data_IF_653177899377
#
_entry.id   IF_653177899377
#
_cell.length_a   1.000
_cell.length_b   1.000
_cell.length_c   1.000
_cell.angle_alpha   90.00
_cell.angle_beta   90.00
_cell.angle_gamma   90.00
#
_symmetry.space_group_name_H-M   'P 1'
#
loop_
_entity.id
_entity.type
_entity.pdbx_description
1 polymer ?
#
# COMPACT_ATOMS: atom_id res chain seq x y z
N UNK A 1 1.43 18.08 -23.39
CA UNK A 1 2.38 18.12 -22.45
C UNK A 1 2.31 19.20 -21.10
N UNK A 2 1.93 18.53 -19.94
CA UNK A 2 1.90 19.22 -18.41
C UNK A 2 3.34 18.58 -18.28
N UNK A 3 3.81 20.02 -18.15
CA UNK A 3 5.68 20.11 -17.71
C UNK A 3 5.33 19.35 -16.54
N UNK A 4 6.24 18.02 -16.20
CA UNK A 4 6.38 17.61 -14.49
C UNK A 4 7.43 18.76 -14.66
N UNK A 5 7.23 18.74 -12.45
CA UNK A 5 7.72 19.56 -11.70
C UNK A 5 9.62 18.94 -11.93
N UNK A 6 10.23 20.06 -12.07
CA UNK A 6 11.73 20.14 -12.27
C UNK A 6 11.91 18.90 -11.30
N UNK A 7 12.73 17.64 -11.78
CA UNK A 7 12.77 16.75 -11.08
C UNK A 7 14.32 17.37 -10.16
N UNK A 8 14.27 16.86 -8.71
CA UNK A 8 14.93 17.46 -8.08
C UNK A 8 16.47 16.33 -9.11
N UNK A 9 17.28 17.07 -9.18
CA UNK A 9 18.35 16.31 -9.95
C UNK A 9 19.27 15.34 -8.74
N UNK A 10 18.58 13.77 -8.73
CA UNK A 10 19.38 13.11 -7.56
C UNK A 10 20.66 12.92 -7.67
N UNK A 11 21.55 12.94 -7.08
CA UNK A 11 22.60 12.86 -6.89
C UNK A 11 23.12 11.42 -6.88
N UNK A 12 23.79 11.06 -8.18
CA UNK A 12 24.68 9.37 -8.47
C UNK A 12 26.14 9.06 -7.64
N UNK A 13 25.71 8.45 -6.72
CA UNK A 13 26.82 7.97 -6.24
C UNK A 13 28.07 7.81 -6.99
N UNK A 14 29.47 7.57 -6.85
CA UNK A 14 30.06 7.44 -7.69
C UNK A 14 30.81 5.90 -8.02
N UNK A 15 30.44 5.06 -6.96
CA UNK A 15 30.36 3.76 -7.23
C UNK A 15 29.45 3.07 -8.65
N UNK A 16 28.24 4.27 -8.82
CA UNK A 16 27.97 3.21 -9.55
C UNK A 16 27.82 3.48 -11.06
N UNK A 17 27.77 2.38 -11.72
CA UNK A 17 28.43 2.54 -13.50
C UNK A 17 27.55 3.67 -14.15
N UNK A 18 27.95 4.77 -14.98
CA UNK A 18 27.04 5.37 -15.77
C UNK A 18 26.09 4.63 -16.46
N UNK A 19 26.29 3.13 -16.93
CA UNK A 19 25.51 3.04 -17.93
C UNK A 19 24.49 2.04 -17.10
N UNK A 20 24.05 2.04 -15.99
CA UNK A 20 23.29 1.07 -15.02
C UNK A 20 22.08 2.67 -14.94
N UNK A 21 22.67 3.71 -14.69
CA UNK A 21 21.98 4.77 -14.86
C UNK A 21 20.74 4.90 -15.72
N UNK A 22 19.44 4.71 -15.08
CA UNK A 22 18.39 5.15 -16.12
C UNK A 22 17.66 6.54 -15.81
N UNK A 23 16.75 7.21 -16.21
CA UNK A 23 15.70 8.27 -16.00
C UNK A 23 14.40 7.22 -15.77
N UNK A 24 14.04 7.47 -14.20
CA UNK A 24 13.00 7.18 -14.10
C UNK A 24 12.37 7.86 -12.51
N UNK A 25 11.42 7.82 -12.48
CA UNK A 25 10.89 9.16 -11.50
C UNK A 25 9.57 8.27 -11.07
N UNK A 26 9.81 7.81 -9.38
CA UNK A 26 8.77 7.05 -9.07
C UNK A 26 9.09 7.79 -7.97
N UNK A 27 7.55 8.36 -6.74
CA UNK A 27 7.93 9.43 -5.57
C UNK A 27 6.75 9.95 -5.40
N UNK A 28 7.19 10.73 -4.24
CA UNK A 28 6.05 12.17 -3.76
C UNK A 28 6.10 12.89 -4.69
N UNK A 29 4.34 13.42 -5.18
CA UNK A 29 4.33 14.50 -6.05
C UNK A 29 4.29 14.24 -7.88
N UNK A 30 4.66 12.92 -8.39
CA UNK A 30 4.84 12.38 -9.47
C UNK A 30 3.29 11.91 -9.98
N UNK A 31 2.69 12.31 -10.66
CA UNK A 31 1.49 11.65 -11.13
C UNK A 31 1.63 11.66 -13.06
N UNK A 32 0.79 11.28 -13.42
CA UNK A 32 0.64 10.21 -14.52
C UNK A 32 -0.72 10.09 -14.92
N UNK A 33 -1.31 10.23 -16.16
CA UNK A 33 -2.54 9.90 -17.14
C UNK A 33 -2.76 8.89 -17.31
N UNK A 34 -1.51 7.80 -17.06
CA UNK A 34 -1.45 7.02 -17.74
C UNK A 34 -1.80 5.87 -16.72
N UNK A 35 -2.43 4.69 -17.29
CA UNK A 35 -1.84 3.38 -16.30
C UNK A 35 -1.06 3.13 -15.53
N UNK A 36 -0.85 3.74 -14.09
CA UNK A 36 0.98 3.17 -13.38
C UNK A 36 1.54 2.03 -14.29
N UNK A 37 0.62 0.95 -14.12
CA UNK A 37 0.88 -0.62 -14.28
C UNK A 37 2.00 -0.28 -16.03
N UNK A 38 1.20 0.14 -16.94
CA UNK A 38 2.36 0.39 -18.32
C UNK A 38 3.32 0.94 -18.05
N UNK A 39 3.86 1.72 -16.80
CA UNK A 39 4.71 2.25 -16.89
C UNK A 39 5.71 0.90 -15.63
N UNK A 40 5.60 0.08 -15.83
CA UNK A 40 6.06 -1.03 -14.89
C UNK A 40 6.39 -2.12 -16.21
N UNK A 41 5.11 -2.25 -16.89
CA UNK A 41 5.39 -2.80 -18.19
C UNK A 41 6.68 -2.09 -18.82
N UNK A 42 6.89 -1.18 -19.27
CA UNK A 42 7.81 -0.47 -19.80
C UNK A 42 8.91 -0.91 -19.14
N UNK A 43 9.69 -1.15 -17.69
CA UNK A 43 10.77 -0.60 -16.98
C UNK A 43 10.89 -2.17 -17.40
N UNK A 44 10.18 -3.33 -17.26
CA UNK A 44 10.24 -4.54 -17.81
C UNK A 44 10.90 -4.97 -19.30
N UNK A 45 10.21 -4.30 -19.91
CA UNK A 45 10.66 -4.36 -21.32
C UNK A 45 11.84 -3.85 -21.98
N UNK A 46 12.29 -2.34 -21.28
CA UNK A 46 13.23 -1.60 -21.81
C UNK A 46 14.46 -0.81 -21.01
N UNK A 47 14.18 -1.79 -19.69
CA UNK A 47 15.71 -1.46 -18.72
C UNK A 47 15.91 -2.38 -18.23
N UNK A 48 17.25 -2.27 -17.68
CA UNK A 48 18.11 -3.76 -17.47
C UNK A 48 17.74 -4.22 -16.64
N UNK A 49 18.35 -5.54 -16.13
CA UNK A 49 17.56 -5.95 -14.98
C UNK A 49 17.79 -5.49 -13.48
N UNK A 50 19.36 -4.79 -13.35
CA UNK A 50 19.20 -3.89 -12.54
C UNK A 50 19.43 -2.42 -13.03
N UNK A 51 19.13 -1.42 -12.38
CA UNK A 51 19.51 -0.14 -12.59
C UNK A 51 19.64 0.69 -11.33
N UNK A 52 20.11 2.08 -11.85
CA UNK A 52 19.84 3.03 -10.50
C UNK A 52 19.15 4.13 -11.24
N UNK A 53 17.99 4.77 -10.17
CA UNK A 53 17.49 5.50 -10.67
C UNK A 53 17.45 7.12 -9.44
N UNK A 54 18.26 8.22 -10.32
CA UNK A 54 18.26 9.10 -8.99
C UNK A 54 17.51 9.77 -8.66
N UNK A 55 15.71 9.81 -9.60
CA UNK A 55 14.88 10.31 -8.54
C UNK A 55 13.99 9.58 -8.25
N UNK A 56 14.32 8.30 -7.52
CA UNK A 56 13.70 7.12 -7.22
C UNK A 56 13.26 7.40 -5.34
N UNK A 57 12.06 7.41 -5.26
CA UNK A 57 11.45 7.98 -3.96
C UNK A 57 12.10 9.04 -3.24
N UNK A 58 12.29 10.11 -4.15
CA UNK A 58 13.05 11.35 -3.95
C UNK A 58 14.24 11.70 -3.26
N UNK A 59 15.10 10.38 -3.65
CA UNK A 59 16.59 10.07 -2.74
C UNK A 59 17.49 9.93 -3.91
N UNK A 60 16.81 8.55 -4.65
CA UNK A 60 17.78 7.73 -5.71
C UNK A 60 17.96 6.71 -4.84
N UNK A 61 18.21 5.49 -6.08
CA UNK A 61 18.25 4.08 -5.37
C UNK A 61 18.13 2.87 -6.24
N UNK A 62 18.56 2.05 -5.95
CA UNK A 62 19.02 0.84 -6.80
C UNK A 62 17.40 0.37 -7.18
N UNK A 63 17.12 0.34 -8.14
CA UNK A 63 15.87 -0.82 -8.77
C UNK A 63 15.96 -2.48 -9.20
N UNK A 64 15.41 -2.94 -8.69
CA UNK A 64 15.76 -5.12 -9.60
C UNK A 64 14.34 -5.18 -10.13
N UNK A 65 13.96 -5.07 -11.12
CA UNK A 65 13.11 -5.31 -12.03
C UNK A 65 12.29 -6.81 -11.53
N UNK A 66 13.57 -7.63 -11.79
CA UNK A 66 13.02 -9.17 -11.26
C UNK A 66 12.74 -9.41 -10.23
N UNK A 67 11.64 -10.46 -10.52
CA UNK A 67 10.64 -11.17 -8.99
C UNK A 67 11.82 -11.73 -7.85
N UNK A 68 12.96 -12.18 -8.69
CA UNK A 68 13.87 -13.30 -8.24
C UNK A 68 14.55 -12.25 -7.33
N UNK A 69 15.23 -11.63 -7.91
CA UNK A 69 16.06 -10.46 -7.08
C UNK A 69 15.52 -9.66 -6.20
N UNK A 70 14.32 -9.12 -6.21
CA UNK A 70 13.56 -9.11 -5.02
C UNK A 70 13.31 -9.50 -4.10
N UNK A 71 12.90 -10.55 -4.25
CA UNK A 71 12.71 -12.10 -3.29
C UNK A 71 13.85 -12.14 -2.33
N UNK A 72 15.22 -12.06 -2.84
CA UNK A 72 16.62 -12.29 -2.40
C UNK A 72 16.77 -10.88 -1.51
N UNK A 73 16.43 -9.88 -1.74
CA UNK A 73 16.56 -8.66 -1.14
C UNK A 73 15.61 -8.33 -0.03
N UNK A 74 14.43 -8.47 -0.20
CA UNK A 74 12.79 -8.69 0.92
C UNK A 74 13.20 -10.06 2.24
N UNK A 75 14.37 -11.19 1.56
CA UNK A 75 14.66 -12.39 3.07
C UNK A 75 16.12 -11.94 3.53
N UNK A 76 16.51 -11.06 2.37
CA UNK A 76 18.16 -10.79 3.35
C UNK A 76 17.89 -9.29 4.09
N UNK A 77 17.60 -9.43 5.63
CA UNK A 77 17.33 -8.54 6.56
C UNK A 77 18.43 -8.03 7.03
N UNK A 78 19.93 -9.15 7.00
CA UNK A 78 21.41 -8.63 7.35
C UNK A 78 21.74 -7.86 6.88
N UNK A 79 21.71 -7.85 5.42
CA UNK A 79 22.47 -7.10 4.40
C UNK A 79 21.60 -5.55 4.43
N UNK A 80 20.15 -5.62 4.16
CA UNK A 80 18.85 -4.69 3.58
C UNK A 80 18.04 -4.38 4.73
N UNK A 81 18.48 -3.04 5.25
CA UNK A 81 17.38 -3.09 7.06
C UNK A 81 16.20 -2.52 6.28
N UNK A 82 15.39 -2.85 6.96
CA UNK A 82 14.26 -1.77 7.20
C UNK A 82 13.90 -0.24 7.97
N UNK A 83 15.27 -0.54 8.78
CA UNK A 83 15.27 0.39 9.18
C UNK A 83 15.07 2.14 8.94
N UNK A 84 14.26 3.05 9.01
CA UNK A 84 14.37 4.23 8.66
C UNK A 84 14.04 4.31 7.27
N UNK A 85 12.82 3.73 6.58
CA UNK A 85 12.30 3.69 5.19
C UNK A 85 11.72 5.14 5.15
N UNK A 86 10.94 6.07 6.32
CA UNK A 86 10.45 7.23 5.94
C UNK A 86 10.81 8.20 6.94
N UNK A 87 11.22 9.13 6.55
CA UNK A 87 11.83 10.70 7.47
C UNK A 87 10.47 10.88 8.37
N UNK A 88 9.32 10.11 8.73
CA UNK A 88 7.81 10.87 9.96
C UNK A 88 8.38 11.30 11.04
N UNK A 89 9.12 10.26 11.73
CA UNK A 89 9.60 10.58 12.94
C UNK A 89 10.40 11.83 13.05
N UNK A 90 11.32 11.63 12.20
CA UNK A 90 12.55 13.15 12.13
C UNK A 90 11.45 13.76 11.85
N UNK A 91 10.48 14.32 10.98
CA UNK A 91 9.76 15.39 10.79
C UNK A 91 8.69 15.59 11.96
N UNK A 92 8.49 15.09 12.37
CA UNK A 92 7.61 15.07 13.84
C UNK A 92 8.73 15.42 15.14
N UNK A 93 10.22 15.48 14.95
CA UNK A 93 10.92 15.81 16.20
C UNK A 93 10.87 15.02 17.01
N UNK A 94 10.53 13.77 17.08
CA UNK A 94 10.09 12.43 17.72
C UNK A 94 11.08 11.33 17.81
N UNK A 95 11.21 10.70 18.85
CA UNK A 95 12.10 9.07 18.97
C UNK A 95 11.63 8.10 18.88
N UNK A 96 10.58 7.68 17.53
CA UNK A 96 9.95 6.04 17.73
C UNK A 96 9.99 6.06 16.32
N UNK A 97 9.85 4.65 16.13
CA UNK A 97 10.15 4.27 14.31
C UNK A 97 9.04 3.43 14.54
N UNK A 98 8.15 3.34 13.33
CA UNK A 98 6.99 2.62 12.51
C UNK A 98 7.15 0.85 13.18
N UNK A 99 6.35 0.64 13.72
CA UNK A 99 6.43 -0.58 14.27
C UNK A 99 5.40 -1.60 13.27
N UNK A 100 5.68 -2.70 12.99
CA UNK A 100 7.17 -3.40 13.08
C UNK A 100 7.46 -3.02 11.97
N UNK A 101 7.25 -2.25 10.76
CA UNK A 101 7.73 -2.25 9.42
C UNK A 101 8.99 -1.74 9.09
N UNK A 102 9.80 -1.18 10.21
CA UNK A 102 10.80 -0.05 10.60
C UNK A 102 11.72 -0.75 11.69
N UNK A 103 11.39 -2.02 12.03
CA UNK A 103 12.12 -2.80 13.00
C UNK A 103 13.00 -4.38 11.93
N UNK A 104 14.39 -4.63 12.53
CA UNK A 104 15.16 -5.68 12.01
C UNK A 104 15.29 -6.92 12.98
N UNK A 105 15.13 -8.08 12.66
CA UNK A 105 15.54 -9.06 13.45
C UNK A 105 16.52 -8.59 14.53
N UNK A 106 16.77 -8.77 16.20
CA UNK A 106 15.39 -9.45 16.54
C UNK A 106 14.18 -8.79 16.92
N UNK A 107 13.93 -7.25 16.82
CA UNK A 107 13.11 -6.70 17.66
C UNK A 107 11.50 -6.87 16.96
N UNK A 108 11.76 -6.99 15.42
CA UNK A 108 10.82 -6.62 14.69
C UNK A 108 9.71 -8.48 14.92
N UNK A 109 10.34 -9.20 15.64
CA UNK A 109 9.68 -11.20 15.89
C UNK A 109 8.91 -10.83 16.90
N UNK A 110 9.31 -9.81 18.24
CA UNK A 110 8.48 -9.77 18.97
C UNK A 110 7.05 -8.99 19.21
N UNK A 111 7.39 -7.25 18.06
CA UNK A 111 6.23 -6.88 17.60
C UNK A 111 5.19 -7.79 16.90
N UNK A 112 6.05 -8.52 15.69
CA UNK A 112 5.35 -9.28 14.63
C UNK A 112 3.98 -10.36 15.10
N UNK A 113 4.75 -10.78 16.38
CA UNK A 113 3.79 -12.04 17.25
C UNK A 113 2.47 -11.43 17.86
N UNK A 114 3.35 -10.64 18.36
CA UNK A 114 2.33 -9.46 19.17
C UNK A 114 1.24 -9.35 18.34
N UNK A 115 1.19 -9.15 17.35
CA UNK A 115 0.03 -8.39 16.12
C UNK A 115 -0.43 -9.68 15.80
N UNK A 116 0.52 -11.08 15.20
CA UNK A 116 -0.28 -11.77 14.76
C UNK A 116 -1.71 -12.39 14.76
N UNK A 117 -2.14 -12.55 16.48
CA UNK A 117 -3.13 -13.07 16.72
C UNK A 117 -4.40 -11.87 16.05
N UNK A 118 -4.70 -10.67 16.27
CA UNK A 118 -5.37 -9.83 15.27
C UNK A 118 -5.77 -9.92 14.13
N UNK A 119 -4.61 -9.98 13.17
CA UNK A 119 -4.31 -10.37 11.61
C UNK A 119 -4.79 -12.04 11.03
N UNK A 120 -5.04 -12.72 12.18
CA UNK A 120 -4.90 -14.27 12.07
C UNK A 120 -6.42 -14.84 10.56
N UNK A 121 -5.90 -15.42 9.86
CA UNK A 121 -7.34 -15.44 9.02
C UNK A 121 -8.83 -15.53 10.04
N UNK A 122 -8.73 -16.48 11.61
CA UNK A 122 -10.20 -16.07 12.17
C UNK A 122 -10.67 -15.06 12.54
N UNK A 123 -9.50 -13.90 13.07
CA UNK A 123 -9.64 -12.51 13.32
C UNK A 123 -10.40 -11.55 12.06
N UNK A 124 -9.84 -12.06 11.26
CA UNK A 124 -9.99 -11.48 9.71
C UNK A 124 -11.74 -11.68 9.78
N UNK A 125 -11.74 -12.76 9.77
CA UNK A 125 -13.48 -13.50 9.36
C UNK A 125 -14.25 -13.10 10.58
N UNK A 126 -14.12 -12.77 11.59
CA UNK A 126 -14.81 -12.28 13.06
C UNK A 126 -15.32 -10.20 12.13
N UNK A 127 -14.26 -9.89 11.79
CA UNK A 127 -14.53 -8.66 10.62
C UNK A 127 -15.71 -8.81 9.69
N UNK A 128 -15.99 -10.14 9.08
CA UNK A 128 -17.11 -9.91 7.73
C UNK A 128 -18.10 -9.22 7.61
N UNK A 129 -19.30 -9.38 9.11
CA UNK A 129 -20.47 -9.01 8.93
C UNK A 129 -20.33 -7.03 9.34
N UNK A 130 -19.21 -6.30 9.63
CA UNK A 130 -18.70 -5.25 9.98
C UNK A 130 -18.59 -4.93 7.97
N UNK A 131 -17.12 -5.62 7.80
CA UNK A 131 -16.80 -5.48 6.48
C UNK A 131 -18.25 -5.15 5.44
N UNK A 132 -19.12 -6.17 5.18
CA UNK A 132 -20.36 -6.14 4.64
C UNK A 132 -21.12 -5.01 4.97
N UNK A 133 -21.19 -4.50 6.22
CA UNK A 133 -22.34 -3.45 6.41
C UNK A 133 -21.45 -2.73 5.95
N UNK A 134 -20.45 -2.09 6.94
CA UNK A 134 -20.02 -0.74 6.30
C UNK A 134 -19.87 -0.44 4.46
N UNK A 135 -19.58 -1.65 3.75
CA UNK A 135 -19.52 -1.43 2.15
C UNK A 135 -20.71 -1.02 1.85
N UNK A 136 -21.94 -1.95 2.30
CA UNK A 136 -23.03 -1.76 1.75
C UNK A 136 -23.69 -0.27 2.16
N UNK A 137 -23.46 0.57 3.25
CA UNK A 137 -23.70 1.45 3.69
C UNK A 137 -22.90 2.47 2.64
N UNK A 138 -22.26 2.14 2.25
CA UNK A 138 -21.54 3.49 1.32
C UNK A 138 -22.06 3.07 -0.27
N UNK A 139 -22.32 1.87 -0.21
CA UNK A 139 -22.66 2.01 -1.86
C UNK A 139 -24.74 2.67 -1.94
N UNK A 140 -25.09 2.51 -0.94
CA UNK A 140 -26.36 2.66 -0.55
C UNK A 140 -26.53 3.80 -0.49
N UNK A 141 -25.48 5.22 -0.88
CA UNK A 141 -25.67 6.26 -0.68
C UNK A 141 -25.70 6.80 -1.84
N UNK A 142 -25.19 6.08 -3.02
CA UNK A 142 -25.02 6.68 -3.93
C UNK A 142 -25.44 5.81 -5.19
N UNK A 143 -25.46 4.45 -5.03
CA UNK A 143 -26.80 3.72 -5.98
C UNK A 143 -27.71 3.94 -6.78
N UNK A 144 -28.56 4.87 -6.58
CA UNK A 144 -29.52 5.42 -6.95
C UNK A 144 -29.69 6.97 -7.71
N UNK A 145 -28.26 7.30 -8.07
CA UNK A 145 -28.20 8.65 -8.32
C UNK A 145 -26.91 8.48 -10.17
N UNK A 146 -26.94 7.13 -10.38
CA UNK A 146 -26.72 6.38 -11.60
C UNK A 146 -24.93 6.71 -12.04
N UNK A 147 -24.28 7.54 -11.20
CA UNK A 147 -22.91 7.64 -10.84
C UNK A 147 -22.25 7.92 -9.56
N UNK A 148 -21.28 7.84 -9.44
CA UNK A 148 -19.88 8.72 -8.22
C UNK A 148 -18.93 8.60 -8.68
N UNK A 149 -18.03 9.56 -7.99
CA UNK A 149 -16.61 9.34 -7.77
C UNK A 149 -16.52 8.31 -6.69
N UNK A 150 -16.14 7.07 -7.66
CA UNK A 150 -15.43 6.07 -6.66
C UNK A 150 -14.61 6.02 -5.53
N UNK A 151 -13.62 6.66 -5.75
CA UNK A 151 -12.12 7.00 -4.86
C UNK A 151 -12.68 7.71 -3.97
N UNK A 152 -13.68 9.05 -3.49
CA UNK A 152 -14.38 9.62 -2.59
C UNK A 152 -15.09 9.21 -2.07
N UNK A 153 -16.55 8.51 -2.94
CA UNK A 153 -17.51 7.99 -2.34
C UNK A 153 -17.77 6.57 -1.58
N UNK A 154 -16.40 6.03 -2.39
CA UNK A 154 -16.07 4.20 -1.31
C UNK A 154 -14.95 4.18 -1.06
N UNK A 155 -13.98 4.52 -1.96
CA UNK A 155 -12.43 3.61 -1.85
C UNK A 155 -11.53 4.12 -0.78
N UNK A 156 -11.31 5.03 -0.58
CA UNK A 156 -10.84 5.61 0.66
C UNK A 156 -11.80 6.12 1.75
N UNK A 157 -13.10 5.70 1.74
CA UNK A 157 -13.79 5.50 2.82
C UNK A 157 -13.61 4.15 3.68
N UNK A 158 -14.38 3.52 2.62
CA UNK A 158 -14.69 2.00 3.26
C UNK A 158 -13.67 1.15 3.99
N UNK A 159 -12.24 1.36 3.60
CA UNK A 159 -11.11 0.89 4.26
C UNK A 159 -10.81 1.58 5.62
N UNK A 160 -11.13 2.60 5.51
CA UNK A 160 -10.81 3.77 6.27
C UNK A 160 -11.69 3.30 7.73
N UNK A 161 -12.97 2.89 7.36
CA UNK A 161 -13.87 2.84 8.26
C UNK A 161 -13.56 1.40 9.23
N UNK A 162 -13.24 0.45 8.45
CA UNK A 162 -12.44 -0.63 8.93
C UNK A 162 -11.40 -0.87 9.92
N UNK A 163 -10.64 -0.04 9.25
CA UNK A 163 -9.44 0.81 10.12
C UNK A 163 -9.50 1.04 11.31
N UNK A 164 -10.17 2.10 11.25
CA UNK A 164 -10.97 2.66 13.04
C UNK A 164 -11.50 2.17 13.69
N UNK A 165 -12.49 0.85 13.45
CA UNK A 165 -13.24 -0.36 14.29
C UNK A 165 -12.00 -1.07 14.70
N UNK A 166 -10.59 -1.64 13.96
CA UNK A 166 -9.53 -2.44 14.56
C UNK A 166 -9.30 -1.56 15.56
N UNK A 167 -8.84 -0.89 15.28
CA UNK A 167 -8.08 0.26 16.26
C UNK A 167 -8.62 0.46 17.94
N UNK A 168 -10.38 0.86 17.14
CA UNK A 168 -11.31 1.42 18.71
C UNK A 168 -11.34 2.89 18.66
N UNK A 169 -10.61 3.13 17.18
CA UNK A 169 -10.88 4.96 17.35
C UNK A 169 -12.70 5.20 16.54
N UNK A 170 -13.31 6.15 16.69
CA UNK A 170 -13.94 6.72 15.96
C UNK A 170 -14.52 7.14 15.03
N UNK A 171 -15.47 5.91 14.33
CA UNK A 171 -15.85 6.31 12.86
C UNK A 171 -16.58 7.43 12.45
N UNK A 172 -16.37 7.91 12.82
CA UNK A 172 -16.91 9.24 12.03
C UNK A 172 -16.02 10.26 11.90
N UNK A 173 -14.64 10.46 12.80
CA UNK A 173 -13.59 11.03 12.23
C UNK A 173 -12.97 10.45 11.04
N UNK A 174 -13.48 9.69 10.33
CA UNK A 174 -12.51 8.92 8.65
C UNK A 174 -12.28 9.95 8.12
N UNK A 175 -13.22 10.82 7.69
CA UNK A 175 -12.49 12.20 7.16
C UNK A 175 -11.49 12.88 7.73
N UNK A 176 -11.02 13.02 8.79
CA UNK A 176 -9.88 13.68 9.03
C UNK A 176 -8.56 12.76 8.56
N UNK A 177 -9.19 11.47 8.98
CA UNK A 177 -7.57 10.43 8.89
C UNK A 177 -7.60 10.38 7.53
N UNK A 178 -8.12 10.21 6.94
CA UNK A 178 -7.87 10.44 5.59
C UNK A 178 -7.42 11.84 4.64
N UNK A 179 -7.40 12.51 5.21
CA UNK A 179 -6.92 14.02 5.24
C UNK A 179 -5.41 13.96 5.56
N UNK A 180 -5.18 13.59 6.50
CA UNK A 180 -3.84 13.69 7.07
C UNK A 180 -3.12 12.83 6.18
N UNK A 181 -3.65 11.27 5.70
CA UNK A 181 -2.88 10.46 5.69
C UNK A 181 -2.43 11.27 3.69
N UNK A 182 -3.29 11.53 3.40
CA UNK A 182 -3.18 12.12 1.96
C UNK A 182 -2.07 13.50 1.87
N UNK A 183 -1.83 14.40 3.15
CA UNK A 183 -0.95 15.09 2.79
C UNK A 183 0.28 14.62 3.57
N UNK A 184 0.09 13.08 4.05
CA UNK A 184 1.68 12.86 4.24
C UNK A 184 2.25 12.13 3.42
N UNK A 185 1.22 11.31 2.27
CA UNK A 185 1.85 10.68 1.42
C UNK A 185 1.93 11.54 0.07
N UNK A 186 1.23 12.61 -0.10
CA UNK A 186 1.02 13.13 -1.36
C UNK A 186 1.20 14.58 -1.55
N UNK A 187 1.14 15.20 -0.28
CA UNK A 187 1.61 16.94 -0.40
C UNK A 187 2.76 16.58 -0.69
N UNK A 188 3.93 17.85 -1.65
CA UNK A 188 4.96 18.07 -2.24
C UNK A 188 5.71 18.90 -0.93
N UNK A 189 4.93 19.68 0.04
CA UNK A 189 4.97 21.02 0.80
C UNK A 189 5.46 20.26 1.95
N UNK A 190 6.78 20.00 2.40
CA UNK A 190 7.29 19.40 3.71
C UNK A 190 7.03 19.93 4.58
N UNK A 191 6.41 21.02 4.78
CA UNK A 191 5.99 21.85 5.96
C UNK A 191 4.72 21.75 6.73
N UNK A 192 3.78 21.09 5.56
CA UNK A 192 2.40 20.49 5.67
C UNK A 192 2.37 19.38 5.77
N UNK A 193 3.26 18.48 5.40
CA UNK A 193 3.48 16.97 6.19
C UNK A 193 4.09 16.84 7.18
N UNK A 194 5.20 18.09 7.86
CA UNK A 194 5.37 18.35 9.47
C UNK A 194 4.38 18.39 9.74
N UNK A 195 3.54 18.85 9.59
CA UNK A 195 2.30 19.52 10.37
C UNK A 195 1.12 18.42 10.52
N UNK A 196 1.16 17.50 9.42
CA UNK A 196 -0.04 16.20 9.34
C UNK A 196 0.80 15.27 10.34
N UNK A 197 1.77 14.75 10.52
CA UNK A 197 2.66 13.76 11.05
C UNK A 197 2.47 14.53 12.77
N UNK A 198 2.94 15.79 12.86
CA UNK A 198 2.78 15.76 14.13
C UNK A 198 1.44 15.86 14.78
N UNK A 199 -0.02 16.34 14.21
CA UNK A 199 -1.12 16.19 14.11
C UNK A 199 -1.78 14.66 14.80
N UNK A 200 -1.01 13.60 13.77
CA UNK A 200 -1.68 12.39 13.73
C UNK A 200 -0.29 11.87 15.10
N UNK A 201 0.76 11.95 15.14
CA UNK A 201 1.60 11.78 16.62
C UNK A 201 0.91 12.30 17.70
N UNK A 202 0.70 13.38 18.08
CA UNK A 202 -0.13 14.06 18.91
C UNK A 202 -1.84 13.17 19.03
N UNK A 203 -2.63 13.30 18.07
CA UNK A 203 -3.59 12.26 18.55
C UNK A 203 -3.44 10.75 19.06
N UNK A 204 -2.45 10.14 18.74
CA UNK A 204 -1.96 8.79 19.37
C UNK A 204 -1.93 9.48 20.70
N UNK A 205 -0.73 10.02 20.75
CA UNK A 205 -0.49 10.68 22.54
C UNK A 205 -1.88 10.24 23.08
N UNK A 206 -2.24 11.15 22.71
CA UNK A 206 -3.75 12.06 23.29
C UNK A 206 -4.41 10.65 23.65
N UNK A 207 -4.93 9.67 22.58
CA UNK A 207 -5.28 8.20 22.87
C UNK A 207 -5.24 7.53 23.69
N UNK A 208 -3.75 7.31 23.79
CA UNK A 208 -2.56 6.11 24.57
C UNK A 208 -3.03 6.82 26.21
N UNK A 209 -2.89 7.76 26.24
CA UNK A 209 -3.12 8.78 27.88
C UNK A 209 -4.50 8.52 28.10
N UNK A 210 -5.61 8.92 27.25
CA UNK A 210 -6.75 8.61 27.85
C UNK A 210 -7.17 7.39 28.52
N UNK A 211 -6.58 6.41 27.96
CA UNK A 211 -6.50 5.01 27.60
C UNK A 211 -6.01 4.06 28.81
N UNK A 212 -5.27 4.53 29.62
CA UNK A 212 -4.48 4.37 30.60
C UNK A 212 -4.74 3.48 31.50
N UNK A 213 -6.28 4.16 32.33
CA UNK A 213 -6.69 2.98 33.23
C UNK A 213 -7.81 2.02 32.65
N UNK A 214 -8.12 2.53 31.26
CA UNK A 214 -8.85 1.43 30.58
C UNK A 214 -8.80 1.31 29.45
N UNK A 215 -7.61 0.84 29.03
CA UNK A 215 -7.32 0.83 27.40
C UNK A 215 -7.92 -0.14 26.70
N UNK A 216 -9.23 -0.67 26.91
CA UNK A 216 -10.24 -1.56 26.10
C UNK A 216 -9.61 -2.83 25.41
N UNK A 217 -10.79 -3.59 24.35
CA UNK A 217 -11.06 -4.83 24.15
C UNK A 217 -10.65 -4.64 22.82
N UNK A 218 -10.14 -3.43 21.97
CA UNK A 218 -9.34 -3.42 20.56
C UNK A 218 -7.90 -3.45 20.26
N UNK A 219 -6.98 -3.41 19.47
CA UNK A 219 -6.18 -3.55 19.49
C UNK A 219 -4.98 -2.28 20.29
N UNK A 220 -5.38 -1.20 20.20
CA UNK A 220 -4.63 -0.57 20.73
C UNK A 220 -4.46 -0.58 22.40
N UNK A 221 -5.69 -1.04 23.04
CA UNK A 221 -6.26 -1.38 24.70
C UNK A 221 -5.33 -2.87 24.74
N UNK A 222 -5.49 -3.78 23.17
CA UNK A 222 -4.64 -4.83 24.15
C UNK A 222 -2.86 -4.53 23.42
N UNK A 223 -2.64 -3.81 22.77
CA UNK A 223 -0.46 -3.51 22.78
C UNK A 223 -0.51 -2.68 24.05
N UNK A 224 -1.46 -1.69 24.34
CA UNK A 224 -1.32 -0.92 25.33
C UNK A 224 -0.92 -2.20 27.12
N UNK A 225 -1.65 -2.83 26.73
CA UNK A 225 -1.49 -4.29 27.88
C UNK A 225 -0.78 -5.52 27.79
N UNK A 226 -0.49 -6.04 26.64
CA UNK A 226 0.44 -6.82 26.31
C UNK A 226 2.17 -6.42 26.58
N UNK A 227 2.91 -7.67 27.06
CA UNK A 227 4.33 -7.68 27.27
C UNK A 227 5.03 -8.13 26.24
N UNK A 228 6.12 -7.15 25.16
CA UNK A 228 6.67 -7.32 24.66
C UNK A 228 8.04 -8.04 25.63
N UNK A 229 9.14 -8.42 24.95
CA UNK A 229 10.36 -9.10 25.33
C UNK A 229 10.12 -8.92 26.91
N UNK A 230 8.90 -9.80 27.78
CA UNK A 230 8.85 -9.30 29.46
C UNK A 230 8.30 -7.90 29.98
N UNK A 231 8.59 -6.93 28.94
CA UNK A 231 8.26 -5.57 29.49
C UNK A 231 6.88 -4.85 28.87
N UNK A 232 6.40 -3.97 28.98
CA UNK A 232 4.76 -3.35 28.33
C UNK A 232 5.40 -2.26 27.63
N UNK A 233 5.09 -2.40 26.47
CA UNK A 233 5.26 -0.90 25.23
C UNK A 233 5.40 0.34 25.66
N UNK A 234 6.38 1.18 25.86
CA UNK A 234 6.70 2.43 26.27
C UNK A 234 5.39 3.33 24.91
N UNK A 235 5.37 4.54 25.45
CA UNK A 235 4.53 5.12 24.82
C UNK A 235 4.64 5.80 23.58
N UNK A 236 6.44 5.27 23.41
CA UNK A 236 6.80 5.97 21.56
C UNK A 236 6.78 4.65 20.52
N UNK A 237 6.73 3.25 21.96
CA UNK A 237 6.35 2.16 20.43
C UNK A 237 4.85 2.16 20.41
N UNK A 238 4.25 2.40 21.66
CA UNK A 238 2.47 2.80 21.09
C UNK A 238 2.46 3.58 20.05
N UNK A 239 3.10 5.03 20.46
CA UNK A 239 2.52 5.91 19.05
C UNK A 239 3.07 5.23 17.26
N UNK A 240 4.28 4.49 17.79
CA UNK A 240 4.92 4.15 16.22
C UNK A 240 4.35 2.71 15.83
N UNK A 241 3.54 2.46 16.61
CA UNK A 241 2.77 1.26 16.63
C UNK A 241 1.54 1.39 15.63
N UNK A 242 0.97 2.92 16.57
CA UNK A 242 -0.46 3.30 15.72
C UNK A 242 -0.36 3.57 14.49
N UNK A 243 0.65 4.34 14.27
CA UNK A 243 1.00 5.09 13.28
C UNK A 243 1.35 4.45 12.26
N UNK A 244 2.26 3.36 12.43
CA UNK A 244 2.53 2.46 11.08
C UNK A 244 1.02 1.60 10.74
N UNK A 245 -0.09 1.59 11.78
CA UNK A 245 -0.76 0.69 11.63
C UNK A 245 -1.93 1.60 10.92
N UNK A 246 -1.95 3.21 10.82
CA UNK A 246 -2.72 4.13 10.57
C UNK A 246 -2.21 4.53 8.42
N UNK A 247 -0.53 4.70 9.03
CA UNK A 247 -0.26 4.54 7.52
C UNK A 247 -0.90 3.23 6.26
N UNK A 248 -0.65 1.73 7.10
CA UNK A 248 -0.48 0.94 6.35
C UNK A 248 -2.52 0.57 6.11
N UNK A 249 -3.34 1.03 6.63
CA UNK A 249 -4.29 0.70 7.08
C UNK A 249 -5.57 1.01 5.92
N UNK A 250 -5.37 2.14 5.46
CA UNK A 250 -6.01 3.18 4.64
C UNK A 250 -5.95 3.40 3.18
N UNK A 251 -4.65 3.18 3.04
CA UNK A 251 -4.18 3.76 1.80
C UNK A 251 -4.27 2.31 0.45
N UNK A 252 -3.51 1.26 1.15
CA UNK A 252 -3.30 0.12 0.30
C UNK A 252 -4.11 -0.67 -0.35
N UNK A 253 -5.40 -0.33 0.52
CA UNK A 253 -6.59 -1.35 -0.21
C UNK A 253 -7.32 -0.44 -0.88
N UNK A 254 -7.56 1.13 -0.87
CA UNK A 254 -8.02 1.87 -1.75
C UNK A 254 -7.12 2.24 -3.32
N UNK A 255 -6.16 1.49 -2.63
CA UNK A 255 -5.43 2.02 -4.69
C UNK A 255 -5.79 0.71 -4.66
N UNK A 256 -5.92 -0.77 -4.12
CA UNK A 256 -6.29 -1.77 -5.30
C UNK A 256 -7.58 -1.73 -5.93
N UNK A 257 -8.33 -0.92 -4.81
CA UNK A 257 -9.73 -0.74 -4.99
C UNK A 257 -9.99 0.28 -6.43
N UNK A 258 -9.16 1.41 -6.26
CA UNK A 258 -8.97 1.85 -7.33
C UNK A 258 -8.75 1.20 -8.89
N UNK A 259 -7.67 0.51 -8.79
CA UNK A 259 -7.23 0.10 -10.25
C UNK A 259 -8.51 -1.18 -10.75
N UNK A 260 -8.81 -2.37 -9.52
CA UNK A 260 -9.84 -3.01 -9.85
C UNK A 260 -10.75 -2.47 -10.52
N UNK A 261 -11.45 -1.55 -10.02
CA UNK A 261 -12.65 -1.00 -10.75
C UNK A 261 -12.73 -0.41 -11.71
N UNK A 262 -11.48 0.80 -12.02
CA UNK A 262 -10.97 1.26 -12.81
C UNK A 262 -11.12 -0.09 -14.28
N UNK A 263 -10.29 -1.25 -14.09
CA UNK A 263 -10.05 -2.52 -14.68
C UNK A 263 -11.43 -2.51 -14.98
N UNK A 264 -12.34 -2.90 -14.53
CA UNK A 264 -13.91 -3.50 -14.35
C UNK A 264 -14.46 -2.92 -15.52
N UNK A 265 -14.32 -1.34 -14.84
CA UNK A 265 -15.27 -0.17 -16.12
C UNK A 265 -14.57 -0.17 -17.27
N UNK A 266 -13.09 -0.69 -17.58
CA UNK A 266 -12.84 -0.22 -19.00
C UNK A 266 -12.78 -1.73 -19.57
N UNK A 267 -13.37 -2.99 -19.04
CA UNK A 267 -13.35 -4.57 -19.42
C UNK A 267 -14.91 -5.41 -19.05
N UNK A 268 -15.63 -4.93 -19.81
CA UNK A 268 -16.70 -4.94 -19.67
C UNK A 268 -17.90 -6.74 -19.44
N UNK A 269 -16.50 -6.98 -20.46
CA UNK A 269 -16.93 -8.79 -20.45
C UNK A 269 -16.63 -9.17 -19.05
N UNK A 270 -15.22 -9.20 -18.81
CA UNK A 270 -14.90 -9.68 -17.62
C UNK A 270 -16.19 -9.15 -16.12
N UNK A 271 -16.06 -7.83 -15.94
CA UNK A 271 -17.25 -7.20 -15.45
C UNK A 271 -18.37 -8.23 -15.16
N UNK A 272 -19.44 -8.81 -16.65
CA UNK A 272 -20.26 -9.23 -16.28
C UNK A 272 -19.93 -10.55 -16.47
N UNK A 273 -19.05 -11.37 -16.45
CA UNK A 273 -18.30 -12.46 -16.37
C UNK A 273 -18.75 -12.72 -14.75
N UNK A 274 -18.06 -12.17 -13.73
CA UNK A 274 -17.52 -12.00 -12.71
C UNK A 274 -19.15 -11.92 -11.54
N UNK A 275 -20.02 -11.54 -12.46
CA UNK A 275 -21.56 -10.71 -11.83
C UNK A 275 -22.23 -12.07 -11.98
N UNK A 276 -22.18 -13.10 -13.63
CA UNK A 276 -22.61 -14.05 -13.55
C UNK A 276 -21.95 -15.08 -12.84
N UNK A 277 -20.77 -15.26 -12.49
CA UNK A 277 -20.29 -16.36 -11.72
C UNK A 277 -19.53 -15.58 -10.35
N UNK A 278 -20.19 -15.47 -9.62
CA UNK A 278 -19.68 -14.84 -8.15
C UNK A 278 -18.70 -15.61 -7.31
N UNK A 279 -18.86 -17.08 -8.22
CA UNK A 279 -17.55 -18.03 -7.38
C UNK A 279 -16.52 -17.51 -7.69
N UNK A 280 -15.99 -17.17 -8.80
CA UNK A 280 -14.72 -16.41 -9.62
C UNK A 280 -14.21 -15.08 -8.51
N UNK A 281 -14.79 -14.80 -7.72
CA UNK A 281 -14.56 -13.55 -6.81
C UNK A 281 -13.24 -13.84 -6.34
N UNK A 282 -13.24 -15.31 -5.67
CA UNK A 282 -11.84 -15.35 -4.63
C UNK A 282 -10.79 -15.88 -5.51
N UNK A 283 -10.99 -16.29 -6.56
CA UNK A 283 -9.87 -16.16 -7.56
C UNK A 283 -9.10 -14.87 -8.87
N UNK A 284 -10.30 -14.38 -8.66
CA UNK A 284 -10.58 -13.03 -9.05
C UNK A 284 -9.47 -11.82 -8.29
N UNK A 285 -9.79 -12.47 -6.92
CA UNK A 285 -9.22 -11.25 -6.35
C UNK A 285 -7.16 -11.27 -6.42
N UNK A 286 -7.40 -12.92 -6.48
CA UNK A 286 -5.87 -13.04 -6.29
C UNK A 286 -5.13 -13.03 -7.76
N UNK A 287 -5.69 -12.64 -8.82
CA UNK A 287 -4.82 -12.42 -10.27
C UNK A 287 -5.05 -10.77 -10.09
N UNK A 288 -6.04 -9.69 -9.75
CA UNK A 288 -6.02 -8.60 -9.17
C UNK A 288 -5.08 -8.38 -8.57
N UNK A 289 -4.75 -8.63 -7.54
CA UNK A 289 -3.70 -8.25 -6.45
C UNK A 289 -2.30 -8.50 -6.83
N UNK A 290 -2.16 -9.49 -7.89
CA UNK A 290 -0.85 -9.43 -8.82
C UNK A 290 -0.75 -8.44 -9.98
N UNK A 291 -1.75 -8.50 -10.22
CA UNK A 291 -1.98 -7.44 -11.60
C UNK A 291 -1.49 -6.39 -11.46
N UNK A 292 -2.16 -5.67 -9.99
CA UNK A 292 -2.17 -4.31 -9.46
C UNK A 292 -1.83 -4.64 -7.97
N UNK A 293 -0.12 -4.84 -8.00
CA UNK A 293 0.52 -4.60 -7.51
C UNK A 293 0.94 -3.01 -7.10
N UNK A 294 0.54 -2.24 -6.00
CA UNK A 294 0.86 -1.05 -5.97
C UNK A 294 1.44 -0.20 -4.83
N UNK A 295 2.22 -1.48 -4.10
CA UNK A 295 3.43 -0.77 -3.40
C UNK A 295 4.83 -0.81 -3.70
N UNK A 296 5.87 0.04 -3.49
CA UNK A 296 6.93 0.56 -3.73
C UNK A 296 7.65 0.81 -2.55
N UNK A 297 7.96 0.43 -2.04
CA UNK A 297 9.30 0.96 -0.74
C UNK A 297 10.74 0.80 -0.57
N UNK A 298 11.36 1.35 0.15
CA UNK A 298 13.05 0.95 0.03
C UNK A 298 13.64 0.23 1.24
N UNK A 299 14.50 -0.32 0.54
CA UNK A 299 15.59 -0.82 1.78
C UNK A 299 16.65 -0.08 1.87
N UNK A 300 17.70 0.04 3.14
CA UNK A 300 18.84 0.36 3.03
C UNK A 300 20.13 -0.76 3.44
N UNK A 301 20.72 -0.91 2.27
CA UNK A 301 21.89 -1.50 2.20
C UNK A 301 22.81 -1.26 3.41
N UNK A 302 23.17 -2.14 4.68
CA UNK A 302 23.29 -1.86 5.85
C UNK A 302 25.32 -2.26 5.91
N UNK A 303 25.57 -3.32 5.00
CA UNK A 303 26.73 -3.98 4.67
C UNK A 303 26.86 -4.33 3.22
N UNK A 304 27.67 -4.16 2.61
CA UNK A 304 28.62 -4.18 1.29
C UNK A 304 27.46 -5.90 0.76
N UNK A 305 26.83 -5.71 -0.61
CA UNK A 305 26.34 -6.98 -0.54
C UNK A 305 26.46 -6.74 -2.40
N UNK A 306 26.54 -8.10 -3.16
CA UNK A 306 26.11 -8.07 -4.48
C UNK A 306 24.85 -9.14 -4.48
N UNK A 307 24.10 -8.24 -5.44
CA UNK A 307 22.56 -8.87 -5.74
C UNK A 307 22.63 -8.83 -7.65
N UNK A 308 21.92 -9.74 -8.43
CA UNK A 308 22.21 -10.06 -9.46
C UNK A 308 23.66 -9.58 -10.12
N UNK A 309 24.93 -9.79 -9.75
CA UNK A 309 26.43 -9.37 -10.42
C UNK A 309 26.69 -7.91 -9.19
N UNK A 310 25.52 -6.81 -9.36
CA UNK A 310 25.88 -5.43 -9.30
C UNK A 310 26.71 -5.39 -7.63
N UNK A 311 27.55 -4.82 -7.47
CA UNK A 311 27.74 -4.52 -6.10
C UNK A 311 26.83 -3.09 -5.42
N UNK A 312 26.47 -4.14 -4.74
CA UNK A 312 25.47 -2.54 -4.10
C UNK A 312 26.19 -2.42 -2.14
N UNK A 313 26.10 -0.93 -2.30
CA UNK A 313 27.65 -0.38 -0.75
C UNK A 313 26.45 -0.20 0.16
N UNK A 314 27.13 0.19 1.43
CA UNK A 314 26.70 -0.03 2.35
C UNK A 314 26.25 2.10 2.14
N UNK A 315 24.90 2.07 3.02
CA UNK A 315 24.25 3.20 2.31
C UNK A 315 23.38 3.47 1.19
N UNK A 316 23.68 2.37 0.41
CA UNK A 316 22.52 2.63 -0.92
C UNK A 316 20.95 2.55 -0.54
N UNK A 317 20.03 2.87 -1.29
CA UNK A 317 18.64 2.44 -0.95
C UNK A 317 18.68 1.57 -2.39
N UNK A 318 17.70 0.28 -1.59
CA UNK A 318 17.49 -0.45 -2.95
C UNK A 318 15.57 -0.45 -2.75
N UNK A 319 14.80 -0.32 -3.79
CA UNK A 319 13.43 -0.31 -3.84
C UNK A 319 13.30 -2.04 -4.13
N UNK A 320 11.85 -2.12 -3.62
CA UNK A 320 11.09 -3.39 -3.40
C UNK A 320 9.88 -2.87 -3.31
N UNK A 321 9.42 -3.67 -4.77
CA UNK A 321 8.09 -2.86 -5.40
C UNK A 321 7.56 -4.26 -5.67
N UNK A 322 5.89 -4.15 -4.98
CA UNK A 322 4.95 -5.26 -5.43
C UNK A 322 4.46 -5.18 -6.45
N UNK A 323 4.35 -4.09 -7.28
CA UNK A 323 3.79 -4.24 -9.21
C UNK A 323 4.72 -4.61 -9.72
N UNK A 324 6.58 -4.16 -9.54
CA UNK A 324 7.46 -4.83 -10.93
C UNK A 324 7.23 -6.64 -10.15
N UNK A 325 7.93 -6.85 -8.99
CA UNK A 325 7.74 -8.21 -8.68
C UNK A 325 6.73 -9.30 -9.15
N UNK A 326 5.39 -8.46 -9.49
CA UNK A 326 4.48 -9.36 -9.45
C UNK A 326 3.87 -9.56 -11.13
N UNK A 327 4.40 -8.30 -12.33
CA UNK A 327 4.58 -8.58 -13.61
C UNK A 327 5.55 -8.39 -14.08
N UNK A 328 6.20 -9.64 -13.34
CA UNK A 328 7.67 -9.85 -14.01
C UNK A 328 7.62 -11.16 -15.11
N UNK A 329 8.23 -10.50 -16.65
CA UNK A 329 7.55 -11.56 -17.42
C UNK A 329 8.48 -12.78 -17.65
N UNK A 330 9.39 -12.82 -16.79
CA UNK A 330 10.18 -14.06 -16.70
C UNK A 330 9.42 -15.31 -15.67
N UNK A 331 8.41 -14.77 -14.75
CA UNK A 331 7.75 -15.70 -13.91
C UNK A 331 6.18 -15.84 -14.41
N UNK A 332 5.93 -14.69 -15.09
CA UNK A 332 4.41 -14.94 -15.52
C UNK A 332 4.23 -14.65 -16.95
N UNK A 333 3.46 -15.11 -17.80
CA UNK A 333 2.60 -15.23 -19.17
C UNK A 333 2.12 -14.47 -19.37
N UNK A 334 1.96 -13.21 -20.16
CA UNK A 334 1.52 -12.38 -20.21
C UNK A 334 1.12 -11.61 -18.72
N UNK A 335 2.11 -10.97 -18.63
CA UNK A 335 1.75 -10.84 -17.25
C UNK A 335 0.88 -9.36 -17.09
N UNK A 336 0.62 -8.62 -18.19
CA UNK A 336 -0.56 -7.39 -18.25
C UNK A 336 -1.65 -7.92 -18.01
N UNK A 337 -1.82 -9.18 -18.59
CA UNK A 337 -3.35 -9.59 -18.64
C UNK A 337 -3.86 -10.42 -17.12
N UNK A 338 -5.56 -10.18 -17.44
CA UNK A 338 -6.06 -10.44 -16.46
C UNK A 338 -6.68 -11.98 -16.39
N UNK A 339 -5.97 -13.12 -15.93
CA UNK A 339 -6.57 -14.59 -16.40
C UNK A 339 -7.05 -15.26 -15.49
N UNK A 340 -7.89 -14.99 -14.73
CA UNK A 340 -8.67 -15.46 -13.49
C UNK A 340 -8.13 -17.19 -12.98
N UNK A 341 -7.72 -17.61 -14.40
CA UNK A 341 -7.24 -19.55 -13.85
C UNK A 341 -5.81 -19.49 -14.20
N UNK A 342 -4.94 -18.49 -14.33
CA UNK A 342 -3.47 -18.52 -13.84
C UNK A 342 -3.14 -19.71 -13.34
N UNK A 343 -2.36 -20.18 -13.64
CA UNK A 343 -1.46 -21.35 -12.72
C UNK A 343 -1.05 -20.73 -11.30
N UNK A 344 -1.13 -21.24 -10.18
CA UNK A 344 -0.65 -20.61 -9.37
C UNK A 344 0.76 -20.15 -8.97
N UNK A 345 1.61 -19.01 -8.82
CA UNK A 345 2.96 -19.01 -8.82
C UNK A 345 2.96 -18.06 -7.52
N UNK A 346 4.06 -17.86 -6.90
CA UNK A 346 4.34 -16.83 -5.95
C UNK A 346 3.98 -15.60 -6.10
N UNK A 347 2.82 -14.99 -5.83
CA UNK A 347 3.14 -13.61 -5.87
C UNK A 347 3.70 -12.89 -4.57
N UNK A 348 3.81 -12.14 -5.31
CA UNK A 348 4.54 -10.85 -4.45
C UNK A 348 3.92 -9.85 -3.62
N UNK A 349 2.47 -9.76 -3.91
CA UNK A 349 1.88 -8.59 -4.31
C UNK A 349 1.71 -7.77 -2.40
N UNK A 350 2.10 -8.60 -1.87
CA UNK A 350 1.90 -8.59 -0.09
C UNK A 350 3.05 -8.86 0.14
N UNK A 351 4.08 -8.44 -0.57
CA UNK A 351 5.83 -8.75 -0.26
C UNK A 351 6.11 -10.19 0.18
N UNK A 352 6.97 -10.51 0.85
CA UNK A 352 7.86 -11.71 1.66
C UNK A 352 8.73 -11.37 2.70
N UNK A 353 9.17 -12.30 2.97
CA UNK A 353 9.82 -12.71 4.32
C UNK A 353 9.31 -11.90 5.25
N UNK A 354 9.85 -11.50 6.59
CA UNK A 354 9.81 -11.18 7.78
C UNK A 354 8.65 -10.46 7.76
N UNK A 355 8.86 -9.32 6.48
CA UNK A 355 7.93 -8.12 6.19
C UNK A 355 6.50 -8.52 5.89
N UNK A 356 6.26 -9.80 5.33
CA UNK A 356 5.14 -10.20 4.71
C UNK A 356 4.13 -9.54 5.02
N UNK A 357 2.91 -8.36 4.21
CA UNK A 357 1.78 -8.15 4.97
C UNK A 357 1.01 -8.68 6.26
N UNK A 358 0.47 -8.06 6.99
CA UNK A 358 0.11 -8.60 8.24
C UNK A 358 -1.48 -8.34 7.90
N UNK A 359 -1.87 -7.36 7.20
CA UNK A 359 -3.47 -7.43 7.21
C UNK A 359 -3.96 -8.37 5.58
N UNK A 360 -3.11 -8.87 5.07
CA UNK A 360 -3.28 -9.82 3.95
C UNK A 360 -4.63 -10.43 4.26
N UNK A 361 -5.09 -10.93 5.25
CA UNK A 361 -6.45 -11.69 5.57
C UNK A 361 -7.56 -10.31 5.36
N UNK A 362 -7.57 -9.33 6.25
CA UNK A 362 -8.59 -8.60 5.89
C UNK A 362 -9.07 -7.70 4.98
N UNK A 363 -7.30 -7.61 3.92
CA UNK A 363 -7.27 -6.75 2.75
C UNK A 363 -8.48 -7.63 1.49
N UNK A 364 -8.12 -8.83 1.46
CA UNK A 364 -8.92 -9.31 0.65
C UNK A 364 -9.83 -9.71 0.71
N UNK A 365 -10.57 -9.77 2.22
CA UNK A 365 -11.99 -9.75 2.55
C UNK A 365 -12.31 -8.68 2.53
N UNK A 366 -12.15 -6.87 2.42
CA UNK A 366 -12.41 -5.72 2.24
C UNK A 366 -12.57 -5.85 0.47
N UNK A 367 -11.66 -6.46 -0.29
CA UNK A 367 -11.90 -6.42 -1.67
C UNK A 367 -13.03 -7.21 -2.30
N UNK A 368 -13.13 -8.45 -1.27
CA UNK A 368 -14.13 -9.33 -1.68
C UNK A 368 -15.58 -8.74 -1.50
N UNK A 369 -15.83 -8.01 -0.55
CA UNK A 369 -17.05 -7.49 -0.21
C UNK A 369 -17.30 -6.15 -1.37
N UNK A 370 -16.22 -5.44 -1.76
CA UNK A 370 -16.80 -4.30 -2.36
C UNK A 370 -16.73 -4.81 -4.05
N UNK A 371 -16.40 -5.70 -4.22
CA UNK A 371 -16.43 -6.98 -5.59
C UNK A 371 -18.07 -7.28 -5.53
N UNK A 372 -18.16 -8.04 -4.67
CA UNK A 372 -19.58 -8.59 -4.39
C UNK A 372 -20.99 -7.74 -4.41
N UNK A 373 -20.66 -6.89 -3.54
CA UNK A 373 -21.96 -5.69 -3.55
C UNK A 373 -21.99 -4.87 -4.63
N UNK A 374 -20.82 -4.58 -5.40
CA UNK A 374 -21.13 -3.51 -6.68
C UNK A 374 -21.22 -4.34 -7.59
N UNK A 375 -21.07 -5.43 -7.84
CA UNK A 375 -21.63 -6.52 -9.03
C UNK A 375 -23.10 -6.82 -8.59
N UNK A 376 -23.09 -7.28 -6.82
CA UNK A 376 -24.80 -7.11 -6.72
C UNK A 376 -25.58 -6.28 -6.96
N UNK A 377 -25.37 -5.44 -6.29
CA UNK A 377 -26.64 -3.51 -6.18
C UNK A 377 -26.55 -2.91 -7.44
N UNK A 378 -25.34 -3.04 -8.01
CA UNK A 378 -25.09 -1.58 -9.26
C UNK A 378 -25.57 -2.63 -10.45
N UNK A 379 -26.63 -1.64 -12.06
CA UNK A 379 -26.02 -1.81 -13.14
C UNK A 379 -24.56 -1.82 -13.37
N UNK A 380 -24.40 -3.03 -14.87
CA UNK A 380 -22.90 -2.65 -15.39
C UNK A 380 -22.59 -1.08 -15.12
N UNK A 381 -21.09 -0.73 -14.94
CA UNK A 381 -20.80 0.35 -14.19
C UNK A 381 -19.71 0.38 -15.96
N UNK A 382 -19.77 2.07 -15.95
CA UNK A 382 -18.25 2.08 -17.03
C UNK A 382 -17.52 3.69 -16.27
N UNK A 383 -16.51 3.99 -17.05
CA UNK A 383 -15.73 5.27 -16.85
C UNK A 383 -16.83 6.63 -17.56
N UNK A 384 -17.20 7.83 -16.49
CA UNK A 384 -17.78 8.47 -17.12
C UNK A 384 -16.91 8.90 -18.13
N UNK A 385 -17.69 9.37 -19.18
CA UNK A 385 -17.44 9.66 -20.87
C UNK A 385 -16.57 11.05 -20.74
N UNK A 386 -15.24 11.00 -21.02
CA UNK A 386 -14.22 12.30 -21.47
C UNK A 386 -13.62 12.29 -20.09
N UNK A 387 -14.08 11.89 -19.17
CA UNK A 387 -13.15 11.66 -17.73
C UNK A 387 -11.81 11.29 -17.97
N UNK A 388 -10.61 12.22 -17.73
CA UNK A 388 -9.41 11.73 -17.67
C UNK A 388 -9.07 11.30 -15.89
N UNK A 389 -8.34 10.17 -15.95
CA UNK A 389 -7.85 9.64 -14.69
C UNK A 389 -6.18 9.57 -14.62
N UNK A 390 -6.00 10.58 -13.14
CA UNK A 390 -4.09 10.62 -13.45
C UNK A 390 -4.61 10.13 -12.18
N UNK A 391 -3.42 9.42 -11.48
CA UNK A 391 -2.69 8.36 -10.78
C UNK A 391 -1.50 9.16 -10.31
N UNK A 392 -1.25 8.65 -8.86
CA UNK A 392 -0.23 8.94 -8.26
C UNK A 392 0.98 7.99 -8.48
N UNK A 393 2.27 8.26 -8.47
CA UNK A 393 3.46 7.48 -8.85
C UNK A 393 4.31 7.17 -7.50
N UNK A 394 3.83 7.70 -6.08
CA UNK A 394 4.52 7.61 -4.73
C UNK A 394 4.19 5.93 -4.80
N UNK A 395 5.02 6.50 -3.07
CA UNK A 395 5.02 5.04 -2.19
C UNK A 395 3.94 3.74 -2.46
N UNK A 396 2.46 3.92 -2.80
CA UNK A 396 1.39 3.54 -3.17
C UNK A 396 0.62 4.01 -4.29
N UNK A 397 1.03 3.55 -5.72
CA UNK A 397 -0.02 3.92 -6.59
C UNK A 397 -0.67 3.91 -6.99
N UNK A 398 -2.11 4.96 -6.98
CA UNK A 398 -3.64 5.01 -6.74
C UNK A 398 -3.95 6.11 -7.66
N UNK A 399 -5.07 5.88 -8.34
CA UNK A 399 -5.96 6.57 -9.08
C UNK A 399 -6.49 7.67 -8.14
N UNK A 400 -5.85 9.09 -8.57
CA UNK A 400 -6.68 10.30 -7.48
C UNK A 400 -8.29 10.29 -7.30
N UNK A 401 -8.60 10.20 -8.60
CA UNK A 401 -10.39 9.76 -8.47
C UNK A 401 -10.47 9.30 -10.04
N UNK A 402 -11.90 8.40 -9.92
CA UNK A 402 -12.36 7.16 -10.44
C UNK A 402 -13.73 7.53 -11.28
N UNK A 403 -13.89 8.45 -11.82
CA UNK A 403 -15.53 8.73 -12.08
C UNK A 403 -16.30 7.81 -12.42
N UNK A 404 -17.47 7.50 -12.01
CA UNK A 404 -18.19 6.02 -12.93
C UNK A 404 -19.42 6.57 -12.81
N UNK A 405 -20.34 5.77 -13.88
CA UNK A 405 -21.65 5.57 -14.13
C UNK A 405 -22.01 4.58 -14.59
N UNK A 406 -23.59 4.27 -14.49
CA UNK A 406 -24.16 3.46 -15.30
C UNK A 406 -25.45 3.97 -15.21
N UNK A 407 -26.48 2.76 -16.12
CA UNK A 407 -27.85 3.15 -16.58
C UNK A 407 -29.22 2.84 -15.08
N UNK A 408 -29.79 3.86 -14.69
CA UNK A 408 -31.07 3.46 -13.52
C UNK A 408 -32.37 3.51 -14.49
#
# INVERSE_FOLDING_TARGET
>A
MTELAPAIEGVVPPHVPPELVKDLTIGRGFVTERLPHEIVDEIHRDFPPVFYAPNLMNGGGWVFRRSEDQLAIWQDAEHFSSQQIQPFAELAGGNWTMIPVEQDPPEHEFYRRLLMPFFSPKAAADLDDKIMEYARSQIMKFQHKGKCEFMKDFSLIFPSLIFLELMGMPVERFEEFVEWENIMLRDDDMDRVASAVGTVVNYFEQEIDARRESPGDDLLGFAMTAEVDGRKMSKNELVGLSFNLFLAGLDTVSAHLGHIFRHLAENPDQQEELRNNPELIDQSITEFMRAFGAVTITRTCVKDAVVAGVEIKNGDKVAVSTALASRDPEVYESPSEIIWDRPPSRSLSFGTGIHVCLGVHIARREIRAALKLFLELLPPFRIENGATIESDLGTVMMPFALPLEWDV
#
